data_IF_908193466579
#
_entry.id   IF_908193466579
#
_cell.length_a   1.000
_cell.length_b   1.000
_cell.length_c   1.000
_cell.angle_alpha   90.00
_cell.angle_beta   90.00
_cell.angle_gamma   90.00
#
_symmetry.space_group_name_H-M   'P 1'
#
loop_
_entity.id
_entity.type
_entity.pdbx_description
1 polymer ?
#
# COMPACT_ATOMS: atom_id res chain seq x y z
N UNK A 1 -15.68 6.85 22.17
CA UNK A 1 -16.12 7.58 20.66
C UNK A 1 -15.12 6.76 20.15
N UNK A 2 -15.30 6.31 18.94
CA UNK A 2 -14.61 5.26 17.71
C UNK A 2 -14.33 6.59 16.43
N UNK A 3 -13.39 6.75 16.33
CA UNK A 3 -12.70 7.45 15.33
C UNK A 3 -12.39 6.84 13.37
N UNK A 4 -12.32 7.31 12.42
CA UNK A 4 -11.68 6.60 11.84
C UNK A 4 -10.71 7.92 10.98
N UNK A 5 -10.20 7.94 9.80
CA UNK A 5 -9.71 8.40 9.02
C UNK A 5 -10.13 9.17 8.14
N UNK A 6 -9.99 10.08 7.65
CA UNK A 6 -10.66 10.33 6.20
C UNK A 6 -10.63 9.92 4.94
N UNK A 7 -11.29 9.04 4.44
CA UNK A 7 -10.59 7.97 3.01
C UNK A 7 -10.14 8.90 2.01
N UNK A 8 -10.35 10.29 2.07
CA UNK A 8 -10.13 10.75 1.17
C UNK A 8 -8.76 11.35 1.21
N UNK A 9 -8.13 11.78 2.36
CA UNK A 9 -6.84 12.07 3.26
C UNK A 9 -5.94 10.93 2.85
N UNK A 10 -6.74 9.59 3.23
CA UNK A 10 -6.15 8.29 3.06
C UNK A 10 -5.59 8.12 1.71
N UNK A 11 -6.61 8.21 0.76
CA UNK A 11 -6.12 8.12 -1.17
C UNK A 11 -5.23 8.89 -1.32
N UNK A 12 -5.43 10.38 -0.92
CA UNK A 12 -4.67 11.28 -1.40
C UNK A 12 -3.08 11.06 -1.28
N UNK A 13 -2.59 10.64 0.18
CA UNK A 13 -1.46 10.61 0.79
C UNK A 13 -1.11 8.59 -0.31
N UNK A 14 -2.04 7.85 -0.55
CA UNK A 14 -1.51 6.57 -1.12
C UNK A 14 -1.42 6.87 -2.63
N UNK A 15 -2.31 7.97 -3.32
CA UNK A 15 -1.19 8.49 -4.22
C UNK A 15 0.08 9.16 -4.31
N UNK A 16 -0.37 10.36 -3.78
CA UNK A 16 1.25 10.32 -3.47
C UNK A 16 2.29 10.04 -3.28
N UNK A 17 1.95 8.56 -2.49
CA UNK A 17 3.51 7.65 -2.50
C UNK A 17 3.71 6.81 -3.44
N UNK A 18 2.85 6.33 -4.35
CA UNK A 18 2.53 5.93 -5.48
C UNK A 18 3.54 6.79 -6.74
N UNK A 19 3.47 8.10 -6.60
CA UNK A 19 4.40 9.02 -7.61
C UNK A 19 5.43 9.01 -6.98
N UNK A 20 5.71 9.14 -6.19
CA UNK A 20 7.11 9.47 -5.20
C UNK A 20 7.88 7.93 -5.97
N UNK A 21 7.57 6.75 -5.29
CA UNK A 21 8.02 5.71 -5.94
C UNK A 21 8.14 5.16 -7.29
N UNK A 22 7.36 6.13 -8.18
CA UNK A 22 8.06 6.23 -10.01
C UNK A 22 9.21 6.94 -9.98
N UNK A 23 9.49 7.62 -8.90
CA UNK A 23 11.61 8.35 -9.44
C UNK A 23 12.11 7.37 -8.73
N UNK A 24 11.77 6.31 -7.61
CA UNK A 24 12.84 5.98 -6.94
C UNK A 24 12.45 4.39 -8.03
N UNK A 25 12.04 3.95 -8.96
CA UNK A 25 11.37 3.19 -9.91
C UNK A 25 12.58 3.70 -10.84
N UNK A 26 12.74 4.95 -11.77
CA UNK A 26 13.59 5.85 -12.82
C UNK A 26 14.58 5.62 -12.14
N UNK A 27 15.00 5.55 -10.59
CA UNK A 27 16.44 5.51 -10.29
C UNK A 27 17.44 3.74 -10.41
N UNK A 28 16.28 3.28 -10.06
CA UNK A 28 16.29 1.51 -10.44
C UNK A 28 16.27 1.27 -11.66
N UNK A 29 16.02 1.56 -12.42
CA UNK A 29 16.05 1.68 -14.21
C UNK A 29 17.06 2.16 -14.59
N UNK A 30 17.51 3.28 -14.31
CA UNK A 30 18.95 4.04 -14.48
C UNK A 30 20.19 2.95 -14.34
N UNK A 31 19.81 2.58 -12.73
CA UNK A 31 21.13 1.57 -12.32
C UNK A 31 21.10 0.22 -13.08
N UNK A 32 19.50 -0.23 -13.50
CA UNK A 32 19.49 -1.74 -13.81
C UNK A 32 20.69 -1.13 -15.75
N UNK A 33 20.27 -0.25 -16.54
CA UNK A 33 20.32 -0.06 -17.91
C UNK A 33 22.07 -0.02 -17.51
N UNK A 34 22.89 0.77 -16.82
CA UNK A 34 24.20 0.48 -16.39
C UNK A 34 24.52 -0.87 -15.99
N UNK A 35 23.69 -1.66 -15.14
CA UNK A 35 24.03 -3.03 -15.06
C UNK A 35 24.23 -4.11 -16.55
N UNK A 36 22.88 -3.96 -17.25
CA UNK A 36 22.75 -5.12 -18.42
C UNK A 36 23.65 -3.82 -19.98
N UNK A 37 24.04 -2.99 -19.66
CA UNK A 37 24.89 -2.27 -20.44
C UNK A 37 26.47 -2.86 -20.06
N UNK A 38 26.64 -3.52 -19.23
CA UNK A 38 28.47 -4.33 -18.74
C UNK A 38 28.75 -5.23 -19.82
N UNK A 39 30.03 -4.52 -20.07
CA UNK A 39 30.65 -5.92 -21.26
C UNK A 39 29.79 -5.68 -22.58
N UNK A 40 29.05 -5.08 -23.36
CA UNK A 40 28.37 -4.76 -24.29
C UNK A 40 26.87 -5.48 -24.03
N UNK A 41 26.82 -5.73 -22.89
CA UNK A 41 24.89 -7.15 -22.66
C UNK A 41 25.68 -8.18 -22.40
N UNK A 42 26.77 -8.15 -22.69
CA UNK A 42 27.29 -10.13 -23.36
C UNK A 42 27.36 -10.47 -21.87
N UNK A 43 26.89 -10.39 -20.48
CA UNK A 43 26.91 -10.64 -19.32
C UNK A 43 25.74 -10.88 -18.70
N UNK A 44 25.13 -12.53 -18.94
CA UNK A 44 23.81 -12.81 -18.53
C UNK A 44 23.46 -12.79 -17.02
N UNK A 45 24.73 -13.48 -15.87
CA UNK A 45 24.89 -13.77 -15.09
C UNK A 45 25.65 -13.05 -14.03
N UNK A 46 24.90 -13.43 -12.85
CA UNK A 46 25.50 -12.42 -11.23
C UNK A 46 26.89 -12.04 -11.16
N UNK A 47 27.29 -13.12 -11.97
CA UNK A 47 28.74 -13.84 -10.93
C UNK A 47 29.54 -13.65 -12.49
N UNK A 48 30.22 -12.54 -12.24
CA UNK A 48 31.17 -11.65 -13.58
C UNK A 48 32.68 -12.25 -13.00
N UNK A 49 33.16 -13.06 -13.86
CA UNK A 49 34.70 -13.31 -13.49
C UNK A 49 35.48 -12.24 -13.42
N UNK A 50 36.70 -11.83 -13.82
CA UNK A 50 37.89 -10.97 -14.50
C UNK A 50 38.17 -11.38 -15.75
N UNK A 51 38.14 -12.78 -15.92
CA UNK A 51 39.21 -13.42 -16.83
C UNK A 51 37.78 -13.29 -18.06
N UNK A 52 36.23 -13.93 -17.51
CA UNK A 52 35.55 -14.08 -19.07
C UNK A 52 35.28 -12.12 -19.27
N UNK A 53 35.33 -10.95 -18.26
CA UNK A 53 34.97 -9.75 -18.47
C UNK A 53 36.14 -9.45 -19.93
N UNK A 54 37.31 -9.43 -19.48
CA UNK A 54 38.77 -9.61 -19.96
C UNK A 54 38.45 -9.46 -21.45
N UNK A 55 37.92 -11.35 -21.31
CA UNK A 55 38.03 -12.01 -22.69
C UNK A 55 36.56 -11.11 -23.79
N UNK A 56 35.72 -10.69 -23.59
CA UNK A 56 34.43 -10.19 -24.02
C UNK A 56 35.41 -8.66 -24.55
N UNK A 57 35.67 -7.87 -23.75
CA UNK A 57 36.33 -6.63 -24.56
C UNK A 57 37.92 -6.99 -25.33
N UNK A 58 38.69 -7.47 -25.38
CA UNK A 58 40.02 -8.21 -26.13
C UNK A 58 39.41 -8.59 -27.28
N UNK A 59 38.46 -9.07 -27.41
CA UNK A 59 37.84 -9.84 -28.68
C UNK A 59 36.96 -8.55 -29.23
N UNK A 60 36.45 -7.86 -29.04
CA UNK A 60 35.77 -6.30 -29.43
C UNK A 60 36.99 -5.66 -29.64
N UNK A 61 38.71 -5.73 -29.86
CA UNK A 61 39.56 -5.39 -30.31
C UNK A 61 39.87 -4.36 -28.92
N UNK A 62 39.33 -4.18 -27.89
CA UNK A 62 39.87 -3.15 -26.57
C UNK A 62 41.19 -3.72 -25.84
N UNK A 63 42.19 -2.89 -25.55
CA UNK A 63 43.27 -3.11 -24.91
C UNK A 63 43.31 -2.75 -23.49
N UNK A 64 44.10 -3.98 -22.99
CA UNK A 64 44.11 -4.42 -21.54
C UNK A 64 45.25 -3.39 -20.88
N UNK A 65 44.49 -2.98 -19.52
CA UNK A 65 45.86 -2.34 -18.67
C UNK A 65 45.41 -2.93 -17.34
N UNK A 66 46.42 -4.28 -17.49
CA UNK A 66 45.82 -4.96 -16.23
C UNK A 66 46.33 -4.36 -14.74
N UNK A 67 47.43 -3.31 -14.59
CA UNK A 67 47.89 -2.97 -13.70
C UNK A 67 46.86 -2.01 -13.11
N UNK A 68 45.57 -1.57 -13.49
CA UNK A 68 44.39 -1.03 -13.23
C UNK A 68 43.23 -1.61 -13.83
N UNK A 69 43.21 -3.01 -13.68
CA UNK A 69 42.24 -4.06 -14.46
C UNK A 69 40.72 -3.37 -15.07
N UNK A 70 41.66 -2.56 -15.94
CA UNK A 70 40.70 -1.80 -16.95
C UNK A 70 41.01 -1.95 -18.39
N UNK A 71 40.08 -1.89 -19.39
CA UNK A 71 39.96 -1.61 -20.77
C UNK A 71 39.95 -0.57 -21.38
N UNK A 72 40.50 -0.49 -22.72
CA UNK A 72 40.56 1.08 -23.24
C UNK A 72 40.23 0.88 -24.94
N UNK A 73 40.07 1.70 -25.43
CA UNK A 73 39.62 1.65 -27.00
C UNK A 73 39.88 3.39 -27.12
N UNK A 74 40.08 3.45 -28.27
CA UNK A 74 40.73 5.07 -28.77
C UNK A 74 39.71 6.28 -28.18
N UNK A 75 38.37 5.92 -28.24
CA UNK A 75 37.44 7.07 -27.50
C UNK A 75 36.89 6.75 -25.88
N UNK A 76 37.61 5.38 -25.28
CA UNK A 76 36.50 5.05 -24.44
C UNK A 76 37.05 4.34 -23.47
N UNK A 77 36.74 3.96 -22.07
CA UNK A 77 37.39 3.01 -21.14
C UNK A 77 36.23 2.41 -20.24
N UNK A 78 36.58 0.84 -20.02
CA UNK A 78 35.99 0.68 -19.00
C UNK A 78 36.87 -0.24 -17.55
N UNK A 79 36.13 -0.26 -16.69
CA UNK A 79 36.69 -0.62 -15.65
C UNK A 79 35.83 -1.86 -15.06
N UNK A 80 36.54 -3.42 -14.43
CA UNK A 80 35.91 -4.26 -14.04
C UNK A 80 35.20 -3.90 -12.57
N UNK A 81 36.21 -3.34 -12.12
CA UNK A 81 35.40 -2.99 -10.45
C UNK A 81 34.07 -2.11 -10.73
N UNK A 82 34.22 -1.07 -11.54
CA UNK A 82 33.04 -0.31 -11.85
C UNK A 82 31.89 -0.75 -12.40
N UNK A 83 32.30 -1.93 -13.47
CA UNK A 83 30.78 -3.30 -13.66
C UNK A 83 30.41 -4.00 -12.64
N UNK A 84 31.50 -4.35 -11.76
CA UNK A 84 31.17 -5.11 -10.49
C UNK A 84 30.01 -4.01 -9.09
N UNK A 85 30.60 -2.98 -9.02
CA UNK A 85 29.72 -1.79 -8.66
C UNK A 85 28.28 -1.87 -8.94
N UNK A 86 28.16 -1.73 -10.10
CA UNK A 86 26.73 -1.76 -10.87
C UNK A 86 25.98 -2.55 -10.03
N UNK A 87 25.89 -3.72 -9.74
CA UNK A 87 25.67 -5.03 -9.39
C UNK A 87 25.29 -4.48 -8.19
N UNK A 88 25.95 -4.19 -6.97
CA UNK A 88 26.08 -4.26 -5.89
C UNK A 88 25.07 -2.86 -5.36
N UNK A 89 24.87 -1.88 -6.56
CA UNK A 89 24.27 -0.49 -6.49
C UNK A 89 22.73 -0.70 -6.56
N UNK A 90 22.74 -1.95 -8.13
CA UNK A 90 21.44 -2.12 -8.41
C UNK A 90 20.37 -2.81 -7.46
N UNK A 91 20.88 -4.02 -6.92
CA UNK A 91 20.88 -4.89 -5.71
C UNK A 91 20.17 -4.00 -4.55
N UNK A 92 20.84 -3.04 -4.07
CA UNK A 92 20.26 -2.00 -3.24
C UNK A 92 19.13 -1.28 -3.44
N UNK A 93 19.49 -0.86 -4.80
CA UNK A 93 17.63 -0.23 -5.08
C UNK A 93 16.93 -1.00 -5.37
N UNK A 94 16.63 -2.17 -5.90
CA UNK A 94 15.98 -2.98 -6.30
C UNK A 94 15.33 -3.43 -4.77
N UNK A 95 15.88 -4.06 -3.97
CA UNK A 95 15.36 -4.19 -2.38
C UNK A 95 15.03 -3.10 -1.75
N UNK A 96 15.20 -1.45 -2.09
CA UNK A 96 13.91 -0.55 -1.38
C UNK A 96 13.16 -0.38 -2.12
N UNK A 97 12.92 -0.26 -3.32
CA UNK A 97 11.77 -0.21 -4.51
C UNK A 97 10.94 -1.11 -4.39
N UNK A 98 10.99 -3.17 -3.99
CA UNK A 98 10.80 -3.79 -3.41
C UNK A 98 10.16 -3.37 -1.95
N UNK A 99 10.92 -3.10 -0.71
CA UNK A 99 10.18 -2.66 0.33
C UNK A 99 9.21 -1.86 0.14
N UNK A 100 9.44 -0.35 -0.30
CA UNK A 100 8.28 0.68 -0.93
C UNK A 100 7.17 0.13 -1.35
N UNK A 101 7.08 -0.70 -2.21
CA UNK A 101 6.09 -1.03 -2.60
C UNK A 101 5.49 -1.95 -2.48
N UNK A 102 5.85 -3.06 -1.42
CA UNK A 102 5.17 -3.65 -0.24
C UNK A 102 4.89 -3.04 1.27
N UNK A 103 4.97 -2.18 1.12
CA UNK A 103 4.99 -1.05 2.34
C UNK A 103 3.38 -0.16 1.94
N UNK A 104 3.51 0.17 0.51
CA UNK A 104 2.48 1.24 0.29
C UNK A 104 1.17 -0.03 -0.08
N UNK A 105 1.45 -0.77 -0.86
CA UNK A 105 0.43 -1.94 -1.01
C UNK A 105 -0.33 -2.56 0.84
N UNK A 106 0.89 -2.80 1.57
CA UNK A 106 -0.10 -2.78 3.04
C UNK A 106 -0.58 -1.74 3.64
N UNK A 107 -0.40 -0.27 3.65
CA UNK A 107 -0.82 1.03 3.69
C UNK A 107 -2.25 0.67 2.84
N UNK A 108 -2.39 0.44 1.83
CA UNK A 108 -3.40 0.80 1.20
C UNK A 108 -4.86 -0.60 1.52
N UNK A 109 -4.58 -1.76 2.00
CA UNK A 109 -5.09 -2.47 2.66
C UNK A 109 -5.31 -2.43 3.98
N UNK A 110 -4.36 -2.12 4.96
CA UNK A 110 -4.92 -1.96 6.05
C UNK A 110 -5.96 -0.77 6.58
N UNK A 111 -7.13 -1.39 7.32
CA UNK A 111 -7.69 -0.46 7.59
C UNK A 111 -7.16 0.52 9.08
N UNK A 112 -8.00 1.35 9.25
CA UNK A 112 -6.73 2.28 10.01
C UNK A 112 -7.70 2.21 11.40
N UNK A 113 -6.59 1.43 12.43
CA UNK A 113 -6.71 1.06 13.80
C UNK A 113 -6.57 1.87 14.56
N UNK A 114 -7.32 2.27 15.67
CA UNK A 114 -7.31 3.33 16.70
C UNK A 114 -6.80 2.62 17.54
N UNK A 115 -6.27 1.41 17.48
CA UNK A 115 -6.13 0.78 19.05
C UNK A 115 -4.67 1.48 19.37
N UNK A 116 -3.83 1.85 18.24
CA UNK A 116 -2.26 2.50 18.40
C UNK A 116 -2.78 3.89 19.01
N UNK A 117 -4.03 4.82 18.75
CA UNK A 117 -4.28 5.90 19.38
C UNK A 117 -4.74 5.66 20.55
N UNK A 118 -5.12 4.31 21.53
CA UNK A 118 -5.03 4.63 22.51
C UNK A 118 -4.07 3.83 23.66
N UNK A 119 -3.12 4.09 23.27
CA UNK A 119 -1.52 3.82 24.16
C UNK A 119 -1.08 5.51 24.51
N UNK A 120 -0.87 5.64 25.92
CA UNK A 120 -0.85 7.28 26.29
C UNK A 120 0.54 7.87 25.08
N UNK A 121 1.12 7.46 24.46
CA UNK A 121 2.37 8.32 23.94
C UNK A 121 2.25 7.87 22.72
N UNK A 122 2.76 8.42 21.24
CA UNK A 122 3.37 7.47 20.06
C UNK A 122 4.85 8.58 19.82
N UNK A 123 5.21 7.81 18.62
CA UNK A 123 6.24 7.95 18.22
C UNK A 123 5.95 8.86 16.88
N UNK A 124 7.15 9.67 16.39
CA UNK A 124 6.62 10.13 15.46
C UNK A 124 5.78 10.12 14.23
N UNK A 125 6.46 9.00 13.70
CA UNK A 125 5.72 8.10 12.77
C UNK A 125 4.72 7.51 12.95
N UNK A 126 4.34 6.82 14.06
CA UNK A 126 3.23 6.66 14.91
C UNK A 126 1.88 8.09 14.57
N UNK A 127 2.72 9.13 14.66
CA UNK A 127 2.00 10.05 14.85
C UNK A 127 1.16 10.84 13.44
N UNK A 128 2.37 10.79 12.37
CA UNK A 128 3.05 11.16 11.18
C UNK A 128 1.47 10.15 10.21
N UNK A 129 1.19 9.21 10.51
CA UNK A 129 0.73 8.33 9.93
C UNK A 129 -0.77 8.75 10.26
N UNK A 130 -1.22 9.04 11.23
CA UNK A 130 -2.60 9.19 11.82
C UNK A 130 -2.37 10.34 11.22
N UNK A 131 -2.20 11.66 10.87
CA UNK A 131 -2.31 12.92 10.54
C UNK A 131 -2.27 12.72 8.53
N UNK A 132 -1.34 11.41 7.94
CA UNK A 132 -1.73 11.34 6.99
C UNK A 132 -2.71 10.59 6.21
N UNK A 133 -3.52 9.83 7.26
CA UNK A 133 -4.88 9.21 7.08
C UNK A 133 -4.27 7.68 7.25
N UNK A 134 -2.94 7.45 7.34
CA UNK A 134 -2.49 6.06 7.47
C UNK A 134 -2.67 5.21 8.53
N UNK A 135 -2.55 3.81 9.25
CA UNK A 135 -3.17 3.00 9.91
C UNK A 135 -1.66 2.94 10.76
N UNK A 136 -2.02 3.52 11.71
CA UNK A 136 -0.38 3.86 12.68
C UNK A 136 -0.01 2.39 13.37
N UNK A 137 -1.40 0.88 12.88
CA UNK A 137 -0.89 -0.38 13.63
C UNK A 137 -0.25 -0.65 12.96
N UNK A 138 0.29 -0.38 11.03
CA UNK A 138 1.10 -0.97 10.05
C UNK A 138 2.67 -0.77 10.95
N UNK A 139 3.26 0.20 11.71
CA UNK A 139 4.26 0.15 12.67
C UNK A 139 5.10 -1.10 13.51
N UNK A 140 5.91 -2.08 13.20
CA UNK A 140 5.91 -3.04 14.26
C UNK A 140 5.25 -4.22 13.64
N UNK A 141 4.92 -4.22 12.08
CA UNK A 141 5.00 -4.92 11.39
C UNK A 141 5.97 -5.53 10.14
N UNK A 142 5.41 -6.69 9.56
CA UNK A 142 5.97 -6.83 8.16
C UNK A 142 6.49 -5.59 7.35
N UNK A 143 7.71 -5.52 7.13
CA UNK A 143 7.58 -4.44 6.42
C UNK A 143 8.07 -3.29 6.99
N UNK A 144 7.51 -3.06 8.06
CA UNK A 144 7.75 -1.88 9.44
C UNK A 144 7.83 -2.28 10.57
N UNK A 145 8.94 -2.98 10.62
CA UNK A 145 9.07 -3.36 12.02
C UNK A 145 9.81 -2.52 12.99
N UNK A 146 11.08 -2.11 12.43
CA UNK A 146 11.60 -1.36 12.72
C UNK A 146 11.62 0.53 12.03
N UNK A 147 10.59 0.53 11.38
CA UNK A 147 10.44 2.19 10.51
C UNK A 147 10.68 3.11 11.34
N UNK A 148 11.22 3.69 10.35
CA UNK A 148 12.06 5.44 11.29
C UNK A 148 12.15 6.28 9.48
N UNK A 149 11.71 7.21 9.96
CA UNK A 149 11.87 8.37 9.00
C UNK A 149 13.78 8.19 8.24
N UNK A 150 14.54 8.20 9.68
CA UNK A 150 15.85 8.39 8.93
C UNK A 150 16.72 7.00 9.30
N UNK A 151 15.92 6.08 8.95
CA UNK A 151 16.62 4.79 8.79
C UNK A 151 16.94 4.80 7.05
N UNK A 152 18.14 3.64 7.29
CA UNK A 152 19.50 3.40 6.39
C UNK A 152 19.35 2.18 6.24
N UNK A 153 18.90 1.39 6.17
CA UNK A 153 18.94 0.01 5.56
C UNK A 153 19.36 -1.20 4.49
N UNK A 154 19.34 0.05 3.54
CA UNK A 154 20.18 0.00 2.46
C UNK A 154 21.41 0.66 1.83
N UNK A 155 22.24 1.24 3.14
CA UNK A 155 23.42 2.01 3.00
C UNK A 155 24.47 0.40 2.55
N UNK A 156 25.23 1.36 1.73
CA UNK A 156 26.57 0.63 1.55
C UNK A 156 27.36 1.40 1.66
N UNK A 157 29.13 0.72 2.44
CA UNK A 157 30.17 1.85 1.70
C UNK A 157 30.18 2.25 0.35
N UNK A 158 31.21 3.02 0.37
CA UNK A 158 32.03 3.99 -1.03
C UNK A 158 32.51 3.05 -1.43
N UNK A 159 32.38 3.03 -2.78
CA UNK A 159 33.08 1.49 -3.59
C UNK A 159 34.35 2.62 -4.73
N UNK A 160 35.23 2.33 -3.98
CA UNK A 160 36.53 2.47 -4.97
C UNK A 160 37.27 1.77 -6.14
N UNK A 161 37.52 2.03 -7.01
CA UNK A 161 38.05 1.55 -8.57
C UNK A 161 38.68 3.32 -8.96
N UNK A 162 39.58 2.28 -10.19
CA UNK A 162 40.37 2.74 -10.90
C UNK A 162 40.02 2.83 -12.65
N UNK A 163 40.58 4.51 -13.05
CA UNK A 163 40.42 4.61 -14.28
C UNK A 163 41.30 3.86 -15.03
N UNK A 164 41.66 4.03 -15.96
CA UNK A 164 42.51 3.66 -17.11
C UNK A 164 44.30 4.11 -16.89
N UNK A 165 44.25 5.30 -16.14
CA UNK A 165 45.60 6.12 -15.86
C UNK A 165 45.99 5.83 -14.74
N UNK A 166 45.08 5.18 -13.63
CA UNK A 166 45.40 4.72 -12.65
C UNK A 166 44.91 5.77 -11.20
N UNK A 167 44.14 6.90 -11.94
CA UNK A 167 43.39 7.67 -10.79
C UNK A 167 42.42 6.80 -10.18
N UNK A 168 41.92 6.86 -8.98
CA UNK A 168 41.16 6.60 -7.75
C UNK A 168 39.98 7.11 -8.12
N UNK A 169 38.36 6.65 -7.65
CA UNK A 169 37.75 7.35 -8.22
C UNK A 169 36.42 6.43 -6.96
N UNK A 170 35.53 7.25 -7.13
CA UNK A 170 34.92 6.64 -5.88
C UNK A 170 33.23 6.71 -6.63
N UNK A 171 32.71 5.76 -6.20
CA UNK A 171 31.01 5.44 -6.58
C UNK A 171 30.28 4.58 -5.51
N UNK A 172 29.35 5.46 -4.98
CA UNK A 172 28.04 4.66 -4.35
C UNK A 172 26.79 4.80 -4.85
N UNK A 173 26.05 4.14 -4.14
CA UNK A 173 24.23 3.44 -4.44
C UNK A 173 23.33 4.87 -4.84
N UNK A 174 24.18 5.60 -4.17
CA UNK A 174 23.33 7.52 -4.32
C UNK A 174 21.80 7.50 -3.45
N UNK A 175 21.50 6.27 -2.86
CA UNK A 175 19.93 5.97 -2.04
C UNK A 175 20.01 7.11 -1.32
N UNK A 176 21.04 7.09 -0.44
CA UNK A 176 20.47 8.47 0.88
C UNK A 176 21.23 9.78 0.55
N UNK A 177 20.56 10.82 0.53
CA UNK A 177 20.87 12.11 0.11
C UNK A 177 22.15 12.54 1.34
N UNK A 178 23.42 13.07 0.75
CA UNK A 178 24.28 13.21 2.26
C UNK A 178 24.04 14.89 2.74
N UNK A 179 23.23 15.69 2.46
CA UNK A 179 22.73 16.85 2.93
C UNK A 179 21.52 16.79 3.78
N UNK A 180 20.64 15.57 3.70
CA UNK A 180 19.53 15.46 4.52
C UNK A 180 19.48 13.91 4.96
N UNK A 181 20.42 13.11 4.76
CA UNK A 181 20.62 11.48 5.35
C UNK A 181 19.64 10.68 5.38
N UNK A 182 18.48 11.02 4.21
CA UNK A 182 17.13 10.13 4.14
C UNK A 182 17.32 9.59 3.03
N UNK A 183 16.68 8.57 2.67
CA UNK A 183 16.45 7.57 1.45
C UNK A 183 15.02 8.98 0.81
N UNK A 184 14.80 8.35 -0.75
CA UNK A 184 13.53 9.54 -1.46
C UNK A 184 12.63 9.57 -0.99
N UNK A 185 12.12 8.15 -0.40
CA UNK A 185 10.46 8.25 0.09
C UNK A 185 10.50 8.76 1.59
N UNK A 186 11.25 8.11 2.45
CA UNK A 186 11.32 8.93 3.73
C UNK A 186 11.68 10.54 3.83
N UNK A 187 12.44 11.03 2.89
CA UNK A 187 12.56 11.96 1.87
C UNK A 187 11.32 13.13 2.28
N UNK A 188 10.60 12.77 0.89
CA UNK A 188 9.20 12.82 0.64
C UNK A 188 8.33 12.70 1.56
N UNK A 189 7.82 12.23 2.67
CA UNK A 189 7.22 12.27 3.99
C UNK A 189 7.82 13.40 4.83
N UNK A 190 8.83 13.96 4.92
CA UNK A 190 9.27 14.85 5.99
C UNK A 190 8.51 16.26 5.27
N UNK A 191 8.76 16.58 3.97
CA UNK A 191 8.54 17.49 2.99
C UNK A 191 6.92 17.88 2.69
N UNK A 192 6.06 17.06 3.55
CA UNK A 192 4.92 17.03 3.70
C UNK A 192 4.31 17.77 4.22
N UNK A 193 3.20 18.88 4.16
CA UNK A 193 2.43 19.95 5.24
C UNK A 193 2.28 19.67 6.73
N UNK A 194 2.04 18.46 6.61
CA UNK A 194 1.77 17.35 7.78
C UNK A 194 2.46 17.34 8.56
N UNK A 195 3.82 16.37 8.08
CA UNK A 195 4.85 16.55 8.59
C UNK A 195 5.29 18.09 9.47
N UNK A 196 5.14 18.84 8.47
CA UNK A 196 5.74 20.25 9.07
C UNK A 196 4.59 20.74 10.23
N UNK A 197 3.78 20.43 10.24
CA UNK A 197 2.25 20.82 11.14
C UNK A 197 2.77 20.26 12.66
N UNK A 198 3.54 18.77 12.54
CA UNK A 198 3.85 18.08 13.90
C UNK A 198 5.02 18.67 14.98
N UNK A 199 5.95 18.84 13.49
CA UNK A 199 7.04 19.52 13.97
C UNK A 199 6.76 20.51 14.73
N UNK A 200 6.05 21.46 14.55
CA UNK A 200 5.75 22.91 14.99
C UNK A 200 4.55 22.88 16.08
N UNK A 201 4.02 21.97 16.10
CA UNK A 201 3.33 21.77 17.07
C UNK A 201 3.38 21.19 18.57
N UNK A 202 4.08 21.82 18.77
CA UNK A 202 4.97 21.54 20.49
C UNK A 202 4.19 21.32 21.58
N UNK A 203 2.82 21.72 21.56
CA UNK A 203 1.39 21.36 22.20
C UNK A 203 1.35 20.11 22.36
N UNK A 204 1.07 19.29 21.38
CA UNK A 204 1.23 17.66 21.24
C UNK A 204 2.25 16.94 21.96
N UNK A 205 3.49 17.40 22.07
CA UNK A 205 4.26 16.60 22.48
C UNK A 205 4.76 16.69 24.15
N UNK A 206 5.46 15.81 24.44
CA UNK A 206 5.88 15.80 25.57
C UNK A 206 7.44 16.01 25.79
N UNK A 207 8.04 17.13 27.19
CA UNK A 207 9.24 17.07 27.04
C UNK A 207 10.44 15.75 26.44
N UNK A 208 10.00 14.31 26.31
CA UNK A 208 10.45 13.47 26.07
C UNK A 208 10.85 13.20 24.79
N UNK A 209 10.24 14.09 23.90
CA UNK A 209 10.32 14.10 22.73
C UNK A 209 8.99 13.27 21.76
N UNK A 210 7.77 12.51 22.47
CA UNK A 210 6.91 11.54 22.25
C UNK A 210 5.70 12.79 22.09
N UNK A 211 4.85 12.25 21.32
CA UNK A 211 3.60 12.92 20.60
C UNK A 211 2.51 12.18 22.16
N UNK A 212 1.72 12.83 22.49
CA UNK A 212 0.68 12.56 23.48
C UNK A 212 -0.60 12.32 22.55
N UNK A 213 -0.67 11.42 22.96
CA UNK A 213 -2.18 10.73 22.19
C UNK A 213 -3.58 10.99 22.09
N UNK A 214 -3.86 11.59 23.26
CA UNK A 214 -5.14 12.13 23.44
C UNK A 214 -4.79 13.44 22.74
N UNK A 215 -4.09 14.26 22.95
CA UNK A 215 -4.20 15.43 22.57
C UNK A 215 -3.91 15.52 20.73
N UNK A 216 -2.97 14.66 20.38
CA UNK A 216 -3.35 14.65 18.91
C UNK A 216 -4.61 14.24 18.45
N UNK A 217 -5.19 13.30 19.08
CA UNK A 217 -6.20 13.26 18.58
C UNK A 217 -6.95 14.12 18.47
N UNK A 218 -7.52 14.59 20.14
CA UNK A 218 -8.58 15.75 20.10
C UNK A 218 -8.22 16.90 18.76
N UNK A 219 -6.66 17.03 18.62
CA UNK A 219 -6.06 17.96 17.71
C UNK A 219 -6.95 17.40 16.15
N UNK A 220 -5.89 16.40 15.52
CA UNK A 220 -7.05 15.87 14.44
C UNK A 220 -8.25 15.83 14.27
N UNK A 221 -9.28 15.68 15.37
CA UNK A 221 -10.46 15.50 14.92
C UNK A 221 -10.82 16.87 14.43
N UNK A 222 -10.19 17.83 15.16
CA UNK A 222 -10.73 19.38 15.27
C UNK A 222 -9.87 19.87 13.85
N UNK A 223 -9.03 19.30 12.91
CA UNK A 223 -8.67 19.61 11.99
C UNK A 223 -8.99 18.77 10.71
N UNK A 224 -10.00 18.19 11.02
CA UNK A 224 -10.17 17.32 9.80
C UNK A 224 -9.52 16.01 9.22
N UNK A 225 -8.52 15.69 10.26
CA UNK A 225 -7.36 14.45 10.12
C UNK A 225 -8.26 13.20 10.41
N UNK A 226 -9.13 13.18 11.50
CA UNK A 226 -10.15 12.18 11.83
C UNK A 226 -11.45 12.72 11.48
N UNK A 227 -12.30 11.32 11.52
CA UNK A 227 -13.65 11.66 11.45
C UNK A 227 -14.38 10.53 12.53
N UNK A 228 -15.52 10.91 13.04
CA UNK A 228 -16.18 10.56 14.46
C UNK A 228 -16.75 9.09 13.33
N UNK A 229 -17.02 8.30 13.65
CA UNK A 229 -17.59 6.94 13.11
C UNK A 229 -18.51 6.98 14.29
N UNK A 230 -19.83 7.79 12.74
CA UNK A 230 -21.81 7.35 13.83
C UNK A 230 -21.60 6.55 13.89
N UNK A 231 -22.11 5.93 14.67
CA UNK A 231 -23.23 4.37 15.00
C UNK A 231 -24.53 5.15 14.69
N UNK A 232 -24.46 4.28 13.39
CA UNK A 232 -25.89 4.19 12.85
C UNK A 232 -26.79 3.21 13.52
N UNK A 233 -27.72 3.30 14.01
CA UNK A 233 -28.59 2.16 14.93
C UNK A 233 -29.85 1.76 13.68
N UNK A 234 -29.70 0.77 13.53
CA UNK A 234 -30.69 0.50 12.22
C UNK A 234 -32.14 0.91 12.97
N UNK A 235 -33.23 1.01 12.26
CA UNK A 235 -34.73 0.91 12.61
C UNK A 235 -35.25 -0.72 12.86
N UNK A 236 -35.52 -1.23 14.07
CA UNK A 236 -36.05 -2.18 14.17
C UNK A 236 -37.43 -2.59 14.06
N UNK A 237 -38.24 -1.40 13.66
CA UNK A 237 -39.46 -1.99 13.15
C UNK A 237 -39.39 -1.99 11.57
N UNK A 238 -38.84 -1.97 10.68
CA UNK A 238 -38.44 -1.92 9.78
C UNK A 238 -37.41 -2.84 8.65
N UNK A 239 -37.19 -3.75 9.79
CA UNK A 239 -35.91 -4.66 9.03
C UNK A 239 -35.98 -5.73 8.01
N UNK A 240 -35.11 -5.88 6.93
CA UNK A 240 -34.51 -6.05 6.28
C UNK A 240 -35.56 -7.87 5.72
N UNK A 241 -36.58 -7.67 5.15
CA UNK A 241 -37.50 -8.82 5.05
C UNK A 241 -38.06 -9.38 6.32
N UNK A 242 -38.09 -8.76 7.28
CA UNK A 242 -38.42 -9.10 8.61
C UNK A 242 -37.44 -9.17 9.82
N UNK A 243 -38.08 -9.46 10.90
CA UNK A 243 -36.82 -9.27 11.89
C UNK A 243 -36.08 -10.39 12.38
N UNK A 244 -36.92 -11.84 12.11
CA UNK A 244 -36.57 -12.95 12.29
C UNK A 244 -35.66 -13.37 11.77
N UNK A 245 -35.76 -13.22 9.87
CA UNK A 245 -34.96 -13.58 8.86
C UNK A 245 -33.88 -12.69 8.68
N UNK A 246 -34.33 -11.32 8.97
CA UNK A 246 -33.05 -10.32 9.26
C UNK A 246 -31.76 -10.78 10.42
N UNK A 247 -32.72 -11.29 11.48
CA UNK A 247 -31.14 -11.99 12.52
C UNK A 247 -30.74 -13.35 11.91
N UNK A 248 -31.43 -13.95 11.40
CA UNK A 248 -30.67 -15.33 10.98
C UNK A 248 -30.08 -15.06 9.83
N UNK A 249 -30.09 -13.55 8.99
CA UNK A 249 -29.42 -13.50 8.15
C UNK A 249 -27.83 -13.02 8.10
N UNK A 250 -27.98 -12.17 9.12
CA UNK A 250 -26.89 -11.02 9.92
C UNK A 250 -26.40 -11.74 10.74
N UNK A 251 -26.58 -13.43 11.18
CA UNK A 251 -25.86 -14.13 11.82
C UNK A 251 -24.84 -15.15 11.02
N UNK A 252 -25.78 -15.62 10.05
CA UNK A 252 -24.88 -16.54 8.99
C UNK A 252 -23.74 -15.07 8.03
N UNK A 253 -24.15 -14.04 7.66
CA UNK A 253 -23.29 -12.99 6.99
C UNK A 253 -22.36 -12.87 7.48
N UNK A 254 -22.42 -12.87 9.40
CA UNK A 254 -21.52 -12.76 10.17
C UNK A 254 -20.58 -13.91 10.11
N UNK A 255 -20.83 -14.91 10.34
CA UNK A 255 -20.17 -16.38 10.61
C UNK A 255 -19.17 -16.40 9.10
N UNK A 256 -19.82 -16.45 7.62
CA UNK A 256 -18.80 -16.58 6.77
C UNK A 256 -18.11 -15.61 6.59
N UNK A 257 -18.24 -14.25 7.99
CA UNK A 257 -17.64 -13.34 7.19
C UNK A 257 -17.36 -12.19 6.35
N UNK A 258 -18.78 -12.26 5.76
CA UNK A 258 -18.88 -11.28 5.03
C UNK A 258 -19.56 -9.97 5.59
N UNK A 259 -20.25 -9.52 6.53
CA UNK A 259 -20.44 -8.01 7.19
C UNK A 259 -19.62 -8.56 8.84
N UNK A 260 -20.06 -7.57 9.90
CA UNK A 260 -19.41 -7.24 11.11
C UNK A 260 -20.44 -6.47 11.51
N UNK A 261 -20.22 -6.59 13.26
CA UNK A 261 -20.94 -5.84 13.58
C UNK A 261 -22.21 -6.27 14.29
N UNK A 262 -22.90 -5.29 15.72
CA UNK A 262 -23.91 -5.76 16.33
C UNK A 262 -25.22 -5.75 15.09
N UNK A 263 -26.03 -6.56 15.73
CA UNK A 263 -27.60 -7.08 14.78
C UNK A 263 -27.98 -5.50 14.45
N UNK A 264 -28.31 -4.97 16.05
CA UNK A 264 -29.34 -3.76 15.83
C UNK A 264 -28.57 -2.96 15.80
N UNK A 265 -27.29 -2.77 14.79
CA UNK A 265 -26.61 -1.46 14.12
C UNK A 265 -26.59 -1.23 12.94
N UNK A 266 -26.72 -0.31 12.11
CA UNK A 266 -26.19 -1.02 10.27
C UNK A 266 -25.19 -2.15 10.46
N UNK A 267 -25.12 -2.97 9.26
CA UNK A 267 -24.18 -3.88 9.15
C UNK A 267 -22.69 -3.56 8.40
N UNK A 268 -21.98 -3.71 8.37
CA UNK A 268 -20.76 -3.24 8.31
C UNK A 268 -20.21 -3.83 7.24
N UNK A 269 -19.99 -4.10 5.91
CA UNK A 269 -19.27 -4.40 4.89
C UNK A 269 -17.67 -4.52 5.35
N UNK A 270 -17.42 -6.10 5.08
CA UNK A 270 -15.69 -6.05 5.11
C UNK A 270 -15.30 -5.36 3.94
N UNK A 271 -14.16 -4.29 4.03
CA UNK A 271 -13.77 -3.40 2.85
C UNK A 271 -13.01 -4.07 1.47
N UNK A 272 -13.41 -5.62 1.78
CA UNK A 272 -12.92 -6.04 0.37
C UNK A 272 -14.06 -6.46 -0.20
N UNK A 273 -15.44 -6.03 0.15
CA UNK A 273 -16.37 -6.72 -0.72
C UNK A 273 -17.41 -5.06 -1.12
N UNK A 274 -17.95 -5.27 -2.50
CA UNK A 274 -18.24 -4.34 -3.51
C UNK A 274 -19.77 -4.30 -3.27
N UNK A 275 -20.33 -3.23 -3.57
CA UNK A 275 -21.91 -2.93 -3.78
C UNK A 275 -22.09 -4.19 -4.75
N UNK A 276 -21.52 -4.28 -5.71
CA UNK A 276 -21.87 -5.73 -6.39
C UNK A 276 -22.48 -7.08 -5.93
N UNK A 277 -21.28 -7.40 -5.01
CA UNK A 277 -21.92 -8.56 -4.03
C UNK A 277 -22.86 -8.24 -3.15
N UNK A 278 -22.92 -6.93 -2.65
CA UNK A 278 -24.50 -6.64 -1.97
C UNK A 278 -26.08 -6.93 -2.69
N UNK A 279 -25.85 -6.39 -4.38
CA UNK A 279 -26.41 -6.72 -5.25
C UNK A 279 -26.90 -8.38 -5.59
N UNK A 280 -25.95 -9.07 -5.72
CA UNK A 280 -25.97 -10.70 -5.85
C UNK A 280 -26.47 -11.02 -4.58
N UNK A 281 -26.80 -10.98 -3.28
CA UNK A 281 -27.38 -11.39 -2.20
C UNK A 281 -28.47 -10.97 -2.36
N UNK A 282 -28.65 -9.46 -2.58
CA UNK A 282 -29.86 -9.42 -2.88
C UNK A 282 -30.94 -10.46 -3.98
N UNK A 283 -30.27 -10.46 -5.18
CA UNK A 283 -31.12 -11.13 -5.91
C UNK A 283 -31.33 -12.46 -6.04
N UNK A 284 -29.91 -13.56 -5.23
CA UNK A 284 -29.87 -14.89 -4.63
C UNK A 284 -31.23 -15.06 -3.64
N UNK A 285 -31.32 -14.38 -2.51
CA UNK A 285 -32.28 -14.46 -1.77
C UNK A 285 -33.67 -14.28 -2.23
N UNK A 286 -34.28 -13.58 -3.15
CA UNK A 286 -35.00 -13.79 -4.52
C UNK A 286 -35.17 -14.98 -5.33
N UNK A 287 -34.23 -14.98 -5.96
CA UNK A 287 -34.00 -16.21 -6.68
C UNK A 287 -34.61 -17.58 -6.02
N UNK A 288 -34.16 -17.96 -5.05
CA UNK A 288 -34.16 -18.58 -3.99
C UNK A 288 -35.43 -18.77 -2.98
N UNK A 289 -36.01 -17.85 -3.63
CA UNK A 289 -37.34 -17.79 -3.27
C UNK A 289 -37.61 -17.41 -1.32
N UNK A 290 -36.51 -17.20 -0.95
CA UNK A 290 -36.16 -17.05 0.78
C UNK A 290 -37.02 -15.58 1.59
N UNK A 291 -37.18 -14.59 0.21
CA UNK A 291 -37.91 -13.27 0.47
C UNK A 291 -38.72 -12.96 -0.31
N UNK A 292 -39.89 -12.65 -0.10
CA UNK A 292 -41.06 -12.13 -0.54
C UNK A 292 -41.34 -10.25 -1.08
N UNK A 293 -40.35 -9.83 -1.41
CA UNK A 293 -40.12 -8.54 -1.63
C UNK A 293 -40.04 -7.81 -3.14
N UNK A 294 -40.65 -6.36 -3.36
CA UNK A 294 -40.58 -5.85 -4.78
C UNK A 294 -39.18 -5.77 -5.08
N UNK A 295 -38.66 -5.28 -3.94
CA UNK A 295 -37.41 -4.74 -4.35
C UNK A 295 -36.24 -5.33 -3.44
N UNK A 296 -35.61 -6.47 -3.67
CA UNK A 296 -34.87 -6.91 -2.47
C UNK A 296 -33.64 -6.38 -2.42
N UNK A 297 -33.44 -5.90 -3.36
CA UNK A 297 -32.02 -4.94 -2.92
C UNK A 297 -32.07 -3.87 -2.26
N UNK A 298 -33.58 -2.74 -2.28
CA UNK A 298 -33.80 -1.22 -1.88
C UNK A 298 -34.11 -1.66 -0.69
N UNK A 299 -34.39 -3.44 -0.46
CA UNK A 299 -34.82 -3.21 1.13
C UNK A 299 -33.60 -3.51 2.10
N UNK A 300 -32.44 -4.62 1.58
CA UNK A 300 -31.34 -4.41 2.18
C UNK A 300 -30.40 -3.49 2.24
N UNK A 301 -30.50 -2.66 1.34
CA UNK A 301 -29.51 -1.92 1.23
C UNK A 301 -29.81 -0.75 2.62
N UNK A 302 -30.51 -0.32 2.49
CA UNK A 302 -31.02 0.58 3.34
C UNK A 302 -30.51 0.41 5.08
N UNK A 303 -29.57 -1.25 5.49
CA UNK A 303 -29.27 -1.47 6.60
C UNK A 303 -27.91 -1.80 6.53
N UNK A 304 -26.96 -1.68 5.34
CA UNK A 304 -25.59 -1.74 5.12
C UNK A 304 -24.85 -0.95 5.13
N UNK A 305 -23.90 -0.46 6.06
CA UNK A 305 -22.92 0.77 5.93
C UNK A 305 -22.05 0.55 5.06
N UNK A 306 -21.89 1.04 3.57
CA UNK A 306 -21.32 0.94 2.60
C UNK A 306 -20.09 1.85 3.09
N UNK A 307 -18.77 1.32 3.28
CA UNK A 307 -17.42 2.17 3.51
C UNK A 307 -16.63 2.50 2.50
N UNK A 308 -16.90 1.59 1.35
CA UNK A 308 -15.92 1.32 0.36
C UNK A 308 -15.34 2.44 -0.58
N UNK A 309 -14.38 2.85 -0.71
CA UNK A 309 -13.63 3.81 -1.13
C UNK A 309 -13.33 3.97 -2.49
N UNK A 310 -13.88 2.69 -3.68
CA UNK A 310 -13.55 3.03 -4.94
C UNK A 310 -14.22 3.77 -5.76
N UNK A 311 -13.17 4.40 -6.61
CA UNK A 311 -13.14 4.95 -7.62
C UNK A 311 -14.79 4.71 -8.56
N UNK A 312 -15.02 4.16 -8.33
CA UNK A 312 -16.34 3.73 -8.96
C UNK A 312 -17.67 4.22 -8.70
N UNK A 313 -17.64 5.08 -7.52
CA UNK A 313 -18.63 5.86 -6.84
C UNK A 313 -19.19 6.87 -7.87
N UNK A 314 -18.21 7.41 -8.94
CA UNK A 314 -18.13 8.55 -9.78
C UNK A 314 -18.74 7.58 -11.24
N UNK A 315 -17.98 6.40 -11.39
CA UNK A 315 -18.52 5.62 -12.91
C UNK A 315 -19.69 4.90 -13.05
N UNK A 316 -20.31 5.30 -11.82
CA UNK A 316 -21.80 4.41 -11.67
C UNK A 316 -22.91 5.46 -12.60
N UNK A 317 -22.68 6.70 -12.78
CA UNK A 317 -23.65 7.65 -13.32
C UNK A 317 -23.53 7.14 -14.61
N UNK A 318 -24.77 7.24 -14.66
CA UNK A 318 -25.58 6.95 -15.58
C UNK A 318 -25.27 5.18 -16.80
N UNK A 319 -24.33 5.38 -17.26
CA UNK A 319 -23.78 4.35 -18.17
C UNK A 319 -23.52 2.82 -17.54
N UNK A 320 -23.29 2.90 -16.11
CA UNK A 320 -23.22 1.63 -15.50
C UNK A 320 -24.68 0.63 -15.93
N UNK A 321 -25.28 1.52 -14.87
CA UNK A 321 -27.57 1.33 -15.48
C UNK A 321 -27.77 0.62 -16.43
N UNK A 322 -26.90 1.23 -17.53
CA UNK A 322 -27.39 0.47 -18.80
C UNK A 322 -26.80 -0.78 -19.09
N UNK A 323 -25.75 -0.96 -18.87
CA UNK A 323 -24.77 -1.95 -19.10
C UNK A 323 -25.35 -3.09 -18.15
N UNK A 324 -26.05 -3.20 -17.21
CA UNK A 324 -26.41 -4.32 -16.15
C UNK A 324 -27.43 -5.40 -16.69
N UNK A 325 -28.13 -4.59 -17.76
CA UNK A 325 -29.37 -5.51 -18.29
C UNK A 325 -28.98 -6.10 -19.60
N UNK A 326 -27.70 -6.19 -19.70
CA UNK A 326 -26.88 -6.81 -20.94
C UNK A 326 -25.45 -7.95 -20.26
N UNK A 327 -24.88 -7.90 -19.01
CA UNK A 327 -24.14 -8.61 -18.79
C UNK A 327 -24.87 -9.84 -18.11
N UNK A 328 -24.56 -11.08 -18.75
CA UNK A 328 -24.33 -12.13 -18.85
C UNK A 328 -23.72 -12.46 -17.47
N UNK A 329 -24.64 -13.29 -16.41
CA UNK A 329 -24.72 -13.95 -15.43
C UNK A 329 -22.96 -14.89 -14.69
N UNK A 330 -22.67 -14.73 -15.90
CA UNK A 330 -21.59 -16.01 -15.97
C UNK A 330 -19.99 -15.21 -15.64
N UNK A 331 -19.85 -13.84 -15.86
CA UNK A 331 -18.18 -13.90 -15.90
C UNK A 331 -18.22 -12.48 -14.66
N UNK A 332 -17.26 -12.05 -13.93
CA UNK A 332 -16.38 -12.63 -13.23
C UNK A 332 -16.18 -12.13 -11.13
N UNK A 333 -17.21 -12.95 -10.79
CA UNK A 333 -17.10 -12.41 -9.22
C UNK A 333 -17.25 -13.63 -8.40
N UNK A 334 -16.22 -14.78 -8.10
CA UNK A 334 -16.66 -16.53 -8.22
C UNK A 334 -16.29 -16.11 -6.08
N UNK A 335 -15.40 -15.49 -6.14
CA UNK A 335 -14.60 -15.45 -4.65
C UNK A 335 -15.73 -14.67 -3.79
N UNK A 336 -15.71 -13.46 -3.98
CA UNK A 336 -17.01 -12.45 -3.30
C UNK A 336 -18.18 -13.20 -3.43
N UNK A 337 -18.84 -14.01 -3.92
CA UNK A 337 -19.83 -14.68 -4.24
C UNK A 337 -19.77 -16.21 -3.38
N UNK A 338 -19.14 -16.95 -3.30
CA UNK A 338 -18.55 -17.82 -2.30
C UNK A 338 -19.47 -18.05 -0.90
N UNK A 339 -18.78 -16.79 -0.32
CA UNK A 339 -19.34 -16.90 0.98
C UNK A 339 -21.13 -16.51 1.33
N UNK A 340 -21.58 -15.42 0.15
CA UNK A 340 -22.57 -15.17 0.04
C UNK A 340 -23.37 -16.24 -0.22
N UNK A 341 -22.51 -17.17 -0.87
CA UNK A 341 -23.51 -18.87 -1.25
C UNK A 341 -23.85 -19.39 -0.18
N UNK A 342 -22.82 -19.51 0.19
CA UNK A 342 -22.24 -20.74 1.81
C UNK A 342 -23.71 -20.28 3.12
N UNK A 343 -23.90 -18.78 3.19
CA UNK A 343 -24.62 -18.37 4.03
C UNK A 343 -25.91 -18.31 3.33
N UNK A 344 -26.38 -18.14 2.10
CA UNK A 344 -27.94 -18.29 1.38
C UNK A 344 -28.44 -19.69 1.43
N UNK A 345 -27.16 -20.64 1.41
CA UNK A 345 -27.70 -22.09 1.47
C UNK A 345 -27.58 -22.73 2.67
N UNK A 346 -27.22 -22.32 4.05
CA UNK A 346 -27.77 -22.48 5.11
C UNK A 346 -29.45 -22.03 5.62
N UNK A 347 -29.72 -20.74 5.25
CA UNK A 347 -31.11 -20.17 4.97
C UNK A 347 -31.82 -21.32 4.97
N UNK A 348 -31.99 -21.81 3.45
CA UNK A 348 -32.63 -22.17 2.83
C UNK A 348 -32.47 -23.68 3.41
N UNK A 349 -32.00 -24.20 4.11
CA UNK A 349 -32.16 -25.89 4.67
C UNK A 349 -32.74 -25.70 5.67
N UNK A 350 -32.67 -24.60 6.49
CA UNK A 350 -33.63 -24.01 7.63
C UNK A 350 -35.02 -23.33 7.36
N UNK A 351 -35.53 -22.81 6.37
CA UNK A 351 -36.99 -22.76 5.91
C UNK A 351 -37.87 -23.56 5.02
N UNK A 352 -36.87 -24.98 4.58
CA UNK A 352 -37.81 -26.29 4.73
C UNK A 352 -38.31 -27.16 5.71
#
# INVERSE_FOLDING_TARGET
MIFDTSAVITSKTIDFLREELKTVQSQLNYWKDKLDSRAFGEIKDDNLSYQNWIEIYVNKGWVEKEAYRCVINKDDWASYDLDQAYLAIWKQWNDYHQLWTHRIGKLERERFALTRLQKPKLKLEEALFVILGLSPSCIGNEGFEDFKLDERLFEIDDIYYQDCKGLELVINSGLYNPKNNHGHMEWSLTQTSEFKLLQENYLLTCPSGFYISRKLRDWAYKNGYLIKLEINDRDLNDSPYGEEFALRLHSELVRVGYIRGSFESLWELLDEYSYFSLHYLALELEKRKLVNVKKPFASIQKYINYKGIGKLKETYNKFARDKYYEIDDAKPYKDENVLISQAISILEKESL
#
